data_IF_815982417513
#
_entry.id   IF_815982417513
#
_cell.length_a   1.000
_cell.length_b   1.000
_cell.length_c   1.000
_cell.angle_alpha   90.00
_cell.angle_beta   90.00
_cell.angle_gamma   90.00
#
_symmetry.space_group_name_H-M   'P 1'
#
loop_
_entity.id
_entity.type
_entity.pdbx_description
1 polymer ?
#
# COMPACT_ATOMS: atom_id res chain seq x y z
N UNK A 1 -34.33 -5.01 -29.21
CA UNK A 1 -33.22 -5.05 -30.12
C UNK A 1 -31.36 -4.95 -29.41
N UNK A 2 -30.76 -5.37 -29.59
CA UNK A 2 -29.52 -4.77 -29.79
C UNK A 2 -28.61 -4.60 -30.04
N UNK A 3 -27.99 -3.15 -30.32
CA UNK A 3 -27.14 -2.50 -30.66
C UNK A 3 -26.03 -3.15 -31.49
N UNK A 4 -25.83 -3.77 -32.55
CA UNK A 4 -24.29 -4.27 -32.55
C UNK A 4 -23.70 -2.97 -33.22
N UNK A 5 -22.76 -2.32 -32.50
CA UNK A 5 -21.87 -1.18 -33.33
C UNK A 5 -21.02 -1.59 -34.06
N UNK A 6 -21.29 -1.41 -35.48
CA UNK A 6 -20.19 -1.89 -36.64
C UNK A 6 -18.90 -1.03 -36.78
N UNK A 7 -17.77 -1.07 -36.39
CA UNK A 7 -17.00 -0.36 -36.20
C UNK A 7 -16.10 0.11 -37.30
N UNK A 8 -16.91 1.18 -38.12
CA UNK A 8 -16.22 1.89 -39.24
C UNK A 8 -15.10 3.26 -39.08
N UNK A 9 -14.38 3.27 -39.40
CA UNK A 9 -13.05 4.33 -39.12
C UNK A 9 -13.33 5.84 -39.02
N UNK A 10 -14.55 5.77 -39.00
CA UNK A 10 -15.31 7.33 -37.93
C UNK A 10 -15.33 6.85 -36.35
N UNK A 11 -15.43 5.86 -35.78
CA UNK A 11 -15.94 5.45 -34.52
C UNK A 11 -15.04 5.99 -33.44
N UNK A 12 -13.84 6.09 -33.59
CA UNK A 12 -12.52 6.55 -32.18
C UNK A 12 -13.63 8.05 -31.44
N UNK A 13 -13.41 8.46 -32.31
CA UNK A 13 -13.88 9.95 -31.77
C UNK A 13 -15.45 9.97 -31.03
N UNK A 14 -15.96 9.26 -31.77
CA UNK A 14 -17.99 8.80 -31.38
C UNK A 14 -17.75 8.16 -29.90
N UNK A 15 -16.63 6.86 -29.82
CA UNK A 15 -16.30 6.24 -28.59
C UNK A 15 -16.03 6.88 -27.68
N UNK A 16 -14.93 7.72 -28.15
CA UNK A 16 -14.51 8.73 -26.61
C UNK A 16 -15.27 9.54 -26.33
N UNK A 17 -16.49 10.33 -26.87
CA UNK A 17 -17.39 11.03 -26.59
C UNK A 17 -18.50 10.06 -25.91
N UNK A 18 -18.85 8.81 -26.25
CA UNK A 18 -20.15 7.93 -25.49
C UNK A 18 -19.10 7.67 -24.09
N UNK A 19 -17.79 7.46 -23.91
CA UNK A 19 -17.00 6.76 -22.87
C UNK A 19 -16.94 8.21 -21.95
N UNK A 20 -16.70 9.45 -22.50
CA UNK A 20 -17.26 10.48 -21.16
C UNK A 20 -18.21 10.62 -21.19
N UNK A 21 -19.36 10.93 -21.68
CA UNK A 21 -20.21 11.06 -21.24
C UNK A 21 -20.85 9.85 -20.15
N UNK A 22 -20.33 8.78 -20.42
CA UNK A 22 -21.11 7.25 -19.16
C UNK A 22 -20.35 7.40 -17.97
N UNK A 23 -19.12 8.20 -18.31
CA UNK A 23 -18.16 8.76 -16.99
C UNK A 23 -19.05 9.32 -16.18
N UNK A 24 -19.48 10.88 -17.22
CA UNK A 24 -20.25 12.05 -15.99
C UNK A 24 -21.64 11.23 -15.84
N UNK A 25 -22.72 10.88 -16.42
CA UNK A 25 -23.43 10.49 -16.42
C UNK A 25 -23.36 8.95 -15.00
N UNK A 26 -22.69 8.85 -14.75
CA UNK A 26 -22.52 7.77 -13.82
C UNK A 26 -20.62 7.87 -13.29
N UNK A 27 -20.69 8.66 -12.23
CA UNK A 27 -19.46 9.21 -11.45
C UNK A 27 -18.16 7.89 -10.64
N UNK A 28 -19.53 7.28 -9.80
CA UNK A 28 -19.32 6.50 -9.23
C UNK A 28 -18.36 4.73 -9.87
N UNK A 29 -18.46 5.01 -11.15
CA UNK A 29 -17.64 4.42 -11.98
C UNK A 29 -16.03 4.04 -12.05
N UNK A 30 -15.52 5.52 -11.53
CA UNK A 30 -14.41 6.18 -11.08
C UNK A 30 -13.79 5.84 -9.61
N UNK A 31 -14.70 5.45 -9.03
CA UNK A 31 -15.07 5.81 -7.45
C UNK A 31 -14.17 4.20 -7.59
N UNK A 32 -15.42 3.33 -8.10
CA UNK A 32 -14.90 1.80 -8.26
C UNK A 32 -13.94 1.42 -8.76
N UNK A 33 -13.55 1.87 -9.89
CA UNK A 33 -12.24 1.68 -10.32
C UNK A 33 -10.95 1.29 -9.44
N UNK A 34 -10.83 2.86 -9.03
CA UNK A 34 -9.71 3.10 -7.79
C UNK A 34 -10.01 2.55 -6.64
N UNK A 35 -10.52 1.98 -6.25
CA UNK A 35 -11.12 0.93 -5.12
C UNK A 35 -10.88 -0.37 -5.38
N UNK A 36 -10.81 -0.62 -6.75
CA UNK A 36 -10.93 -2.23 -6.91
C UNK A 36 -9.10 -2.03 -7.07
N UNK A 37 -8.68 -1.00 -7.97
CA UNK A 37 -7.30 -0.72 -7.84
C UNK A 37 -6.25 -1.28 -6.25
N UNK A 38 -6.91 -0.07 -5.59
CA UNK A 38 -6.44 -0.06 -4.21
C UNK A 38 -6.27 -1.58 -3.11
N UNK A 39 -7.39 -2.09 -3.44
CA UNK A 39 -7.67 -3.60 -2.71
C UNK A 39 -6.79 -4.27 -3.97
N UNK A 40 -6.12 -4.41 -4.86
CA UNK A 40 -5.64 -5.44 -5.26
C UNK A 40 -3.87 -4.83 -5.09
N UNK A 41 -3.55 -3.65 -4.93
CA UNK A 41 -2.54 -3.54 -4.72
C UNK A 41 -2.49 -3.73 -3.03
N UNK A 42 -3.47 -3.60 -2.05
CA UNK A 42 -3.33 -4.13 -0.38
C UNK A 42 -2.72 -5.33 -0.63
N UNK A 43 -3.38 -6.34 -1.50
CA UNK A 43 -3.31 -7.60 -1.54
C UNK A 43 -2.02 -7.87 -1.79
N UNK A 44 -1.64 -7.07 -3.24
CA UNK A 44 0.09 -7.61 -3.71
C UNK A 44 1.42 -7.13 -2.34
N UNK A 45 0.60 -5.98 -1.66
CA UNK A 45 1.63 -5.05 -0.65
C UNK A 45 1.79 -6.33 0.42
N UNK A 46 0.75 -6.70 1.23
CA UNK A 46 0.65 -7.98 2.13
C UNK A 46 2.28 -8.90 1.77
N UNK A 47 1.44 -9.76 0.50
CA UNK A 47 2.62 -10.39 -0.11
C UNK A 47 4.08 -9.92 -0.29
N UNK A 48 3.96 -8.46 -0.56
CA UNK A 48 5.40 -8.42 -0.69
C UNK A 48 6.44 -7.92 0.54
N UNK A 49 5.71 -7.79 1.41
CA UNK A 49 6.14 -7.35 3.00
C UNK A 49 6.71 -8.35 3.48
N UNK A 50 6.03 -8.96 3.52
CA UNK A 50 6.01 -10.72 4.25
C UNK A 50 7.16 -11.10 3.39
N UNK A 51 7.76 -10.91 2.20
CA UNK A 51 9.03 -11.11 1.67
C UNK A 51 9.80 -10.89 1.92
N UNK A 52 9.82 -9.29 1.84
CA UNK A 52 10.70 -8.36 2.80
C UNK A 52 11.04 -8.60 3.96
N UNK A 53 10.18 -8.50 4.64
CA UNK A 53 10.36 -9.05 6.60
C UNK A 53 10.97 -10.60 6.28
N UNK A 54 10.99 -11.30 5.28
CA UNK A 54 11.71 -12.87 5.89
C UNK A 54 13.25 -12.80 5.14
N UNK A 55 13.13 -11.81 4.03
CA UNK A 55 14.47 -11.33 3.36
C UNK A 55 15.14 -10.75 4.21
N UNK A 56 14.72 -9.75 5.54
CA UNK A 56 15.45 -9.28 6.03
C UNK A 56 15.65 -9.50 7.21
N UNK A 57 14.72 -10.82 7.65
CA UNK A 57 14.60 -11.37 9.23
C UNK A 57 16.36 -11.41 10.18
N UNK A 58 17.05 -11.37 9.06
CA UNK A 58 18.92 -11.81 10.09
C UNK A 58 19.50 -10.04 10.22
N UNK A 59 18.88 -9.13 10.02
CA UNK A 59 19.26 -7.95 9.70
C UNK A 59 18.29 -6.98 10.63
N UNK A 60 16.92 -7.85 10.52
CA UNK A 60 15.74 -7.18 11.76
C UNK A 60 16.11 -7.36 13.22
N UNK A 61 16.57 -8.70 13.55
CA UNK A 61 16.51 -9.14 14.93
C UNK A 61 17.87 -9.50 14.94
N UNK A 62 19.04 -9.54 14.48
CA UNK A 62 20.21 -9.96 14.92
C UNK A 62 21.47 -8.54 14.54
N UNK A 63 20.81 -6.93 14.49
CA UNK A 63 21.83 -6.18 14.45
C UNK A 63 22.32 -5.88 15.74
N UNK A 64 23.73 -5.79 15.79
CA UNK A 64 24.23 -5.57 17.25
C UNK A 64 24.57 -3.99 17.74
N UNK A 65 23.52 -2.98 16.93
CA UNK A 65 24.01 -1.60 17.51
C UNK A 65 21.81 -1.20 17.67
N UNK A 66 21.63 -2.85 17.30
CA UNK A 66 19.56 -2.27 17.96
C UNK A 66 19.57 -2.09 19.38
N UNK A 67 19.32 -1.31 19.99
CA UNK A 67 18.62 -1.95 21.21
C UNK A 67 17.64 -2.53 21.63
N UNK A 68 17.98 -3.47 22.56
CA UNK A 68 17.08 -4.34 23.19
C UNK A 68 16.21 -3.92 24.30
N UNK A 69 15.08 -3.28 24.30
CA UNK A 69 14.88 -2.91 25.47
C UNK A 69 13.90 -3.82 26.33
N UNK A 70 13.55 -4.72 27.74
CA UNK A 70 12.77 -5.36 27.87
C UNK A 70 13.58 -7.04 28.26
N UNK A 71 12.82 -8.02 27.86
CA UNK A 71 13.18 -9.26 28.19
C UNK A 71 13.70 -10.04 26.89
N UNK A 72 15.15 -10.40 26.92
CA UNK A 72 15.71 -11.11 25.69
C UNK A 72 15.24 -12.51 25.72
N UNK A 73 14.87 -13.00 26.58
CA UNK A 73 14.38 -14.51 26.40
C UNK A 73 13.22 -14.94 25.92
N UNK A 74 12.11 -13.32 25.56
CA UNK A 74 10.56 -13.85 24.93
C UNK A 74 10.60 -14.69 23.78
N UNK A 75 9.33 -14.89 23.95
CA UNK A 75 8.71 -15.99 22.26
C UNK A 75 8.70 -15.35 21.15
N UNK A 76 8.28 -13.67 21.66
CA UNK A 76 7.95 -12.81 20.15
C UNK A 76 8.75 -11.32 20.56
N UNK A 77 9.38 -11.18 19.19
CA UNK A 77 10.45 -10.13 19.34
C UNK A 77 9.49 -8.95 18.17
N UNK A 78 9.81 -7.91 18.74
CA UNK A 78 8.88 -6.77 17.86
C UNK A 78 10.13 -5.59 17.71
N UNK A 79 9.77 -5.19 16.04
CA UNK A 79 11.02 -4.10 15.89
C UNK A 79 10.29 -3.07 15.52
N UNK A 80 11.07 -1.88 15.73
CA UNK A 80 9.92 -0.71 15.72
C UNK A 80 11.29 0.33 15.07
N UNK A 81 10.49 0.86 13.73
CA UNK A 81 11.43 1.46 13.40
C UNK A 81 10.77 3.20 13.85
N UNK A 82 11.85 3.98 13.88
CA UNK A 82 11.63 5.65 14.01
C UNK A 82 12.69 6.31 13.16
N UNK A 83 12.14 7.35 12.71
CA UNK A 83 12.76 8.48 11.67
C UNK A 83 12.62 9.35 13.06
N UNK A 84 13.71 9.79 13.39
CA UNK A 84 14.26 11.13 13.92
C UNK A 84 14.26 12.28 12.58
N UNK A 85 14.39 12.23 11.80
CA UNK A 85 14.86 13.41 10.98
C UNK A 85 13.75 14.50 10.62
N UNK A 86 12.31 14.09 11.29
CA UNK A 86 11.44 15.47 10.89
C UNK A 86 11.15 16.55 12.04
N UNK A 87 11.03 17.74 11.82
CA UNK A 87 10.80 18.73 12.46
C UNK A 87 10.15 18.49 14.30
N UNK A 88 9.40 17.61 14.16
CA UNK A 88 8.94 17.17 15.44
C UNK A 88 9.23 16.39 16.30
N UNK A 89 10.80 15.26 15.91
CA UNK A 89 11.28 14.37 16.39
C UNK A 89 11.27 14.65 17.43
N UNK A 90 10.70 13.99 18.92
CA UNK A 90 11.32 14.04 20.23
C UNK A 90 12.16 13.14 20.59
N UNK A 91 13.17 12.94 21.53
CA UNK A 91 14.40 12.15 21.48
C UNK A 91 13.87 11.13 21.69
N UNK A 92 14.28 9.44 20.97
CA UNK A 92 13.05 8.34 21.11
C UNK A 92 13.08 7.47 22.70
N UNK A 93 14.02 8.13 23.38
CA UNK A 93 13.45 7.86 24.88
C UNK A 93 13.97 8.20 25.94
N UNK A 94 13.21 8.46 26.95
CA UNK A 94 13.05 8.71 28.44
C UNK A 94 12.78 7.42 29.06
N UNK A 95 13.64 6.52 30.18
CA UNK A 95 13.44 6.09 31.12
C UNK A 95 12.53 4.74 30.80
N UNK A 96 12.98 3.80 30.45
CA UNK A 96 11.80 2.26 31.00
C UNK A 96 12.27 2.15 32.38
N UNK A 97 11.00 1.98 33.01
CA UNK A 97 11.11 0.79 34.12
C UNK A 97 10.52 -0.40 33.52
N UNK A 98 11.00 -1.84 33.22
CA UNK A 98 10.45 -2.52 33.93
C UNK A 98 11.30 -3.14 35.42
#
# INVERSE_FOLDING_TARGET
MPLIARAGEGGGEEIETLVCEAIVERPAILLRTVGQLQHAEEAAQAISTHAALAANRGSLFNDPNAPVPGNSGGDVTVVEFFDCNGPLAVAPWPRFRV
#
